data_IF_541288224895
#
_entry.id   IF_541288224895
#
_cell.length_a   1.000
_cell.length_b   1.000
_cell.length_c   1.000
_cell.angle_alpha   90.00
_cell.angle_beta   90.00
_cell.angle_gamma   90.00
#
_symmetry.space_group_name_H-M   'P 1'
#
loop_
_entity.id
_entity.type
_entity.pdbx_description
1 polymer ?
#
# COMPACT_ATOMS: atom_id res chain seq x y z
N UNK A 1 -3.31 11.31 18.00
CA UNK A 1 -3.22 12.48 18.49
C UNK A 1 -3.32 13.57 18.11
N UNK A 2 -1.33 13.44 17.62
CA UNK A 2 -0.72 14.46 16.33
C UNK A 2 -1.23 14.65 15.32
N UNK A 3 -2.52 14.03 14.67
CA UNK A 3 -2.47 13.81 13.23
C UNK A 3 -4.16 14.85 13.05
N UNK A 4 -4.56 14.58 14.09
CA UNK A 4 -6.19 15.20 14.55
C UNK A 4 -5.74 16.63 14.79
N UNK A 5 -4.59 17.36 15.61
CA UNK A 5 -4.33 18.18 16.14
C UNK A 5 -3.48 19.09 15.32
N UNK A 6 -3.03 18.58 14.11
CA UNK A 6 -2.24 19.00 13.01
C UNK A 6 -3.59 19.38 11.59
N UNK A 7 -4.59 18.78 12.18
CA UNK A 7 -5.74 18.67 11.00
C UNK A 7 -5.42 17.94 9.92
N UNK A 8 -4.54 17.05 9.85
CA UNK A 8 -3.71 16.63 8.27
C UNK A 8 -5.10 15.58 7.77
N UNK A 9 -5.17 15.72 6.44
CA UNK A 9 -6.80 14.64 6.07
C UNK A 9 -6.09 13.37 6.27
N UNK A 10 -6.86 12.46 6.45
CA UNK A 10 -6.82 11.21 6.81
C UNK A 10 -6.73 10.15 5.51
N UNK A 11 -5.79 9.48 4.73
CA UNK A 11 -6.94 8.75 4.11
C UNK A 11 -7.54 7.71 4.74
N UNK A 12 -8.44 6.68 3.84
CA UNK A 12 -9.45 6.32 4.35
C UNK A 12 -9.31 4.79 4.01
N UNK A 13 -8.86 4.79 2.76
CA UNK A 13 -7.88 3.09 2.95
C UNK A 13 -6.49 3.20 3.80
N UNK A 14 -6.55 2.08 4.21
CA UNK A 14 -5.17 1.46 5.05
C UNK A 14 -4.68 0.27 4.95
N UNK A 15 -3.88 -0.12 4.76
CA UNK A 15 -2.63 -1.55 4.79
C UNK A 15 -2.88 -2.17 5.73
N UNK A 16 -3.67 -3.85 5.55
CA UNK A 16 -3.55 -4.10 6.75
C UNK A 16 -2.06 -4.67 7.67
N UNK A 17 -1.82 -5.21 8.90
CA UNK A 17 -0.80 -5.36 9.47
C UNK A 17 -0.58 -6.81 9.35
N UNK A 18 0.44 -7.71 8.23
CA UNK A 18 0.06 -8.92 7.99
C UNK A 18 1.83 -9.05 8.21
N UNK A 19 1.90 -10.72 8.47
CA UNK A 19 3.60 -11.08 8.19
C UNK A 19 3.92 -10.86 7.12
N UNK A 20 3.04 -11.05 6.30
CA UNK A 20 3.27 -11.00 4.52
C UNK A 20 4.26 -9.57 4.20
N UNK A 21 4.29 -8.50 4.70
CA UNK A 21 4.86 -7.19 4.76
C UNK A 21 6.34 -7.24 5.66
N UNK A 22 6.03 -7.81 6.43
CA UNK A 22 7.48 -7.94 7.47
C UNK A 22 8.25 -8.93 6.54
N UNK A 23 8.21 -9.92 5.33
CA UNK A 23 8.96 -10.87 5.10
C UNK A 23 9.36 -10.01 3.61
N UNK A 24 8.84 -8.62 3.50
CA UNK A 24 9.88 -7.86 2.30
C UNK A 24 10.83 -7.03 2.56
N UNK A 25 11.31 -7.26 3.98
CA UNK A 25 12.63 -6.66 4.03
C UNK A 25 13.90 -7.92 4.04
N UNK A 26 13.31 -9.27 3.80
CA UNK A 26 14.19 -10.11 3.43
C UNK A 26 14.43 -10.40 1.94
N UNK A 27 15.98 -10.03 2.00
CA UNK A 27 16.33 -9.98 0.38
C UNK A 27 15.96 -11.26 -0.44
N UNK A 28 15.98 -12.62 0.34
CA UNK A 28 16.18 -13.74 -0.36
C UNK A 28 14.66 -14.14 -0.29
N UNK A 29 13.77 -13.59 0.42
CA UNK A 29 12.26 -14.02 -0.17
C UNK A 29 11.54 -12.99 -1.26
N UNK A 30 10.46 -13.91 -1.54
CA UNK A 30 9.47 -13.24 -2.86
C UNK A 30 8.58 -12.57 -2.12
N UNK A 31 9.19 -10.85 -2.43
CA UNK A 31 8.29 -10.28 -2.03
C UNK A 31 6.97 -9.77 -2.86
N UNK A 32 6.14 -9.78 -1.63
CA UNK A 32 4.89 -9.03 -2.35
C UNK A 32 5.05 -7.77 -3.36
N UNK A 33 5.97 -7.17 -3.27
CA UNK A 33 6.23 -5.51 -3.95
C UNK A 33 7.69 -5.44 -4.46
N UNK A 34 7.83 -5.68 -5.67
CA UNK A 34 8.88 -5.13 -6.17
C UNK A 34 9.20 -3.85 -7.12
N UNK A 35 10.05 -2.71 -7.38
CA UNK A 35 9.93 -1.62 -8.08
C UNK A 35 10.04 -1.88 -9.31
N UNK A 36 8.73 -2.57 -10.10
CA UNK A 36 9.15 -3.20 -11.68
C UNK A 36 8.24 -2.46 -12.46
N UNK A 37 8.61 -2.66 -13.49
CA UNK A 37 7.69 -2.11 -14.36
C UNK A 37 6.22 -3.23 -14.90
N UNK A 38 6.68 -4.73 -14.39
CA UNK A 38 6.03 -5.78 -14.35
C UNK A 38 4.81 -5.78 -13.05
N UNK A 39 3.40 -6.00 -13.43
CA UNK A 39 2.77 -5.64 -11.50
C UNK A 39 2.46 -6.81 -11.57
N UNK A 40 2.38 -6.69 -9.84
CA UNK A 40 2.65 -7.46 -8.96
C UNK A 40 1.47 -8.76 -9.14
N UNK A 41 1.98 -9.83 -8.99
CA UNK A 41 1.19 -10.88 -8.76
C UNK A 41 -0.05 -11.13 -8.28
N UNK A 42 -1.09 -11.53 -8.83
CA UNK A 42 -2.72 -11.75 -8.30
C UNK A 42 -2.94 -12.19 -6.65
N UNK A 43 -2.08 -13.35 -6.50
CA UNK A 43 -2.04 -13.70 -5.38
C UNK A 43 -1.46 -12.71 -4.03
N UNK A 44 -0.50 -12.33 -4.47
CA UNK A 44 0.36 -11.64 -4.04
C UNK A 44 -0.12 -9.98 -3.57
N UNK A 45 -1.52 -9.62 -4.00
CA UNK A 45 -1.83 -8.40 -4.39
C UNK A 45 -3.37 -8.51 -3.09
N UNK A 46 -3.79 -9.85 -3.32
CA UNK A 46 -5.44 -10.23 -2.50
C UNK A 46 -4.76 -9.73 -1.13
N UNK A 47 -6.02 -9.09 -0.77
CA UNK A 47 -6.15 -8.41 0.95
C UNK A 47 -4.96 -7.79 1.39
N UNK A 48 -4.55 -6.73 0.25
CA UNK A 48 -3.53 -5.84 1.18
C UNK A 48 -3.99 -4.51 0.57
N UNK A 49 -5.08 -4.11 -0.04
CA UNK A 49 -5.80 -2.96 -0.13
C UNK A 49 -5.18 -2.48 -0.90
N UNK A 50 -3.96 -2.44 -1.62
CA UNK A 50 -3.25 -1.92 -2.90
C UNK A 50 -4.03 -1.01 -3.49
N UNK A 51 -5.19 -1.83 -4.57
CA UNK A 51 -5.59 -1.19 -5.42
C UNK A 51 -6.57 0.01 -4.99
N UNK A 52 -7.52 -0.60 -3.67
CA UNK A 52 -8.02 0.81 -3.24
C UNK A 52 -6.95 2.04 -2.75
N UNK A 53 -5.79 1.66 -2.30
CA UNK A 53 -4.90 2.77 -1.86
C UNK A 53 -4.22 3.70 -2.87
N UNK A 54 -3.83 3.16 -4.15
CA UNK A 54 -3.54 3.35 -5.47
C UNK A 54 -4.39 4.40 -5.78
N UNK A 55 -5.89 3.95 -5.93
CA UNK A 55 -7.15 4.80 -6.47
C UNK A 55 -7.16 6.12 -5.69
N UNK A 56 -7.13 5.66 -3.96
CA UNK A 56 -7.63 6.97 -3.35
C UNK A 56 -6.24 8.04 -3.55
N UNK A 57 -5.09 7.44 -3.52
CA UNK A 57 -3.94 8.66 -3.64
C UNK A 57 -4.00 8.93 -5.24
N UNK A 58 -4.39 8.13 -6.26
CA UNK A 58 -4.52 8.87 -7.59
C UNK A 58 -5.46 10.02 -7.94
N UNK A 59 -6.52 9.88 -7.10
CA UNK A 59 -7.84 11.02 -6.89
C UNK A 59 -7.62 12.04 -5.91
N UNK A 60 -6.48 12.04 -4.81
CA UNK A 60 -6.14 12.98 -3.51
C UNK A 60 -4.97 14.22 -5.16
N UNK A 61 -4.38 13.45 -5.61
CA UNK A 61 -3.10 13.92 -6.87
C UNK A 61 -3.71 14.72 -8.00
N UNK A 62 -4.75 14.12 -8.38
CA UNK A 62 -5.55 14.59 -9.88
C UNK A 62 -4.74 14.11 -10.56
N UNK A 63 -4.05 12.83 -10.66
CA UNK A 63 -3.31 12.32 -11.62
C UNK A 63 -4.33 12.33 -13.20
N UNK A 64 -5.78 11.87 -12.52
CA UNK A 64 -6.73 11.83 -13.60
C UNK A 64 -7.68 13.00 -13.46
#
# INVERSE_FOLDING_TARGET
KTIKELELPLMKTFIPDTKRYKKELVADKKAVFRSTLFPASRPLVRGSNLEELITEITYYIKLQ
#
